data_IF_687657311081
#
_entry.id   IF_687657311081
#
_cell.length_a   1.000
_cell.length_b   1.000
_cell.length_c   1.000
_cell.angle_alpha   90.00
_cell.angle_beta   90.00
_cell.angle_gamma   90.00
#
_symmetry.space_group_name_H-M   'P 1'
#
loop_
_entity.id
_entity.type
_entity.pdbx_description
1 polymer ?
#
# COMPACT_ATOMS: atom_id res chain seq x y z
N UNK A 1 19.16 -18.12 4.11
CA UNK A 1 18.24 -19.06 3.18
C UNK A 1 18.65 -18.63 1.87
N UNK A 2 19.14 -19.01 1.11
CA UNK A 2 19.29 -18.35 -0.65
C UNK A 2 18.51 -18.16 -1.57
N UNK A 3 18.96 -17.37 -2.02
CA UNK A 3 18.00 -16.95 -3.41
C UNK A 3 18.13 -17.86 -4.15
N UNK A 4 16.57 -18.20 -4.57
CA UNK A 4 16.20 -19.52 -6.02
C UNK A 4 15.92 -18.18 -6.91
N UNK A 5 16.62 -18.55 -8.15
CA UNK A 5 16.57 -17.83 -9.81
C UNK A 5 15.55 -19.30 -10.01
N UNK A 6 14.47 -18.36 -10.28
CA UNK A 6 13.32 -18.92 -11.34
C UNK A 6 12.54 -18.78 -12.71
N UNK A 7 12.98 -19.40 -13.90
CA UNK A 7 12.04 -18.68 -15.20
C UNK A 7 10.45 -18.82 -14.99
N UNK A 8 9.98 -17.98 -15.51
CA UNK A 8 8.87 -18.54 -15.58
C UNK A 8 7.88 -17.16 -16.82
N UNK A 9 7.02 -17.57 -17.44
CA UNK A 9 6.15 -17.12 -18.28
C UNK A 9 5.17 -16.38 -17.65
N UNK A 10 5.22 -14.67 -17.88
CA UNK A 10 4.17 -14.38 -17.40
C UNK A 10 3.42 -13.92 -18.66
N UNK A 11 2.32 -14.95 -19.01
CA UNK A 11 1.70 -14.75 -20.22
C UNK A 11 1.71 -13.39 -21.36
N UNK A 12 1.83 -13.69 -22.36
CA UNK A 12 1.89 -12.77 -23.54
C UNK A 12 3.94 -12.66 -24.42
N UNK A 13 4.43 -14.08 -24.19
CA UNK A 13 5.19 -14.09 -24.99
C UNK A 13 7.15 -13.84 -24.30
N UNK A 14 7.31 -13.00 -23.20
CA UNK A 14 8.08 -12.69 -22.62
C UNK A 14 8.68 -13.48 -21.34
N UNK A 15 10.24 -13.99 -21.47
CA UNK A 15 10.56 -14.52 -20.29
C UNK A 15 11.04 -13.77 -19.38
N UNK A 16 10.44 -14.50 -18.05
CA UNK A 16 11.06 -13.19 -16.76
C UNK A 16 12.34 -14.46 -16.23
N UNK A 17 13.04 -13.45 -15.39
CA UNK A 17 13.86 -14.26 -14.45
C UNK A 17 13.52 -13.69 -13.19
N UNK A 18 13.07 -14.60 -12.26
CA UNK A 18 12.80 -14.02 -10.76
C UNK A 18 13.37 -14.67 -9.29
N UNK A 19 13.80 -13.55 -8.90
CA UNK A 19 14.95 -14.35 -7.97
C UNK A 19 13.65 -14.12 -6.34
N UNK A 20 13.44 -15.24 -6.29
CA UNK A 20 12.67 -15.78 -5.29
C UNK A 20 13.26 -16.24 -3.79
N UNK A 21 13.47 -15.56 -2.95
CA UNK A 21 13.64 -16.06 -1.48
C UNK A 21 12.24 -16.74 -0.42
N UNK A 22 12.98 -17.68 0.61
CA UNK A 22 11.96 -18.17 1.36
C UNK A 22 12.06 -16.96 2.44
N UNK A 23 10.65 -16.39 3.34
CA UNK A 23 11.25 -15.35 4.17
C UNK A 23 10.12 -15.85 5.33
N UNK A 24 10.81 -15.32 6.73
CA UNK A 24 9.79 -16.51 7.94
C UNK A 24 10.18 -15.23 8.83
N UNK A 25 8.89 -14.90 9.86
CA UNK A 25 8.91 -13.91 10.88
C UNK A 25 8.82 -15.36 12.30
N UNK A 26 9.25 -14.72 13.19
CA UNK A 26 9.33 -15.37 14.32
C UNK A 26 8.63 -14.34 15.60
N UNK A 27 7.19 -14.93 16.02
CA UNK A 27 6.56 -13.82 17.31
C UNK A 27 6.33 -14.99 18.21
N UNK A 28 6.15 -13.96 19.38
CA UNK A 28 5.36 -14.51 20.55
C UNK A 28 4.23 -15.15 20.35
N UNK A 29 3.63 -14.27 19.28
CA UNK A 29 1.86 -14.79 18.93
C UNK A 29 1.96 -15.24 17.10
N UNK A 30 1.26 -15.91 16.86
CA UNK A 30 1.24 -16.31 15.26
C UNK A 30 0.76 -14.69 14.58
N UNK A 31 0.24 -14.21 14.77
CA UNK A 31 -0.41 -13.03 14.53
C UNK A 31 0.97 -11.95 13.68
N UNK A 32 1.67 -11.88 15.35
CA UNK A 32 3.51 -11.32 15.03
C UNK A 32 4.38 -11.78 14.08
N UNK A 33 4.16 -12.75 13.98
CA UNK A 33 4.69 -14.18 13.22
C UNK A 33 4.96 -13.74 12.03
N UNK A 34 3.17 -13.67 11.36
CA UNK A 34 2.74 -13.46 10.35
C UNK A 34 2.69 -11.98 9.87
N UNK A 35 3.08 -11.28 10.86
CA UNK A 35 3.06 -9.33 10.27
C UNK A 35 4.60 -9.35 9.80
N UNK A 36 5.43 -9.87 10.73
CA UNK A 36 7.02 -10.09 10.62
C UNK A 36 7.65 -10.73 9.45
N UNK A 37 6.98 -11.79 9.23
CA UNK A 37 6.93 -12.33 7.78
C UNK A 37 6.55 -11.51 6.97
N UNK A 38 5.40 -11.12 6.85
CA UNK A 38 4.78 -10.19 5.49
C UNK A 38 5.77 -8.49 5.44
N UNK A 39 6.14 -8.22 6.31
CA UNK A 39 6.85 -7.35 6.15
C UNK A 39 8.19 -7.53 5.70
N UNK A 40 8.78 -8.59 6.14
CA UNK A 40 10.47 -8.89 5.52
C UNK A 40 10.59 -9.67 3.81
N UNK A 41 8.95 -10.08 3.56
CA UNK A 41 8.80 -9.94 2.35
C UNK A 41 8.70 -8.78 1.30
N UNK A 42 8.47 -7.76 2.20
CA UNK A 42 7.86 -6.10 1.52
C UNK A 42 6.48 -6.72 0.78
N UNK A 43 5.84 -7.21 1.44
CA UNK A 43 3.91 -8.01 1.64
C UNK A 43 3.36 -6.86 1.93
N UNK A 44 4.40 -6.57 3.35
CA UNK A 44 2.88 -5.55 4.07
C UNK A 44 4.25 -4.24 4.48
N UNK A 45 3.46 -3.55 4.52
CA UNK A 45 3.92 -2.03 4.81
C UNK A 45 3.16 -1.40 5.89
N UNK A 46 4.01 -1.18 7.13
CA UNK A 46 2.62 -0.19 8.07
C UNK A 46 3.37 1.10 8.22
N UNK A 47 2.33 2.23 8.14
CA UNK A 47 2.77 3.78 7.75
C UNK A 47 1.78 4.42 8.89
N UNK A 48 2.07 5.53 9.23
CA UNK A 48 1.41 6.76 9.52
C UNK A 48 0.78 7.39 8.81
N UNK A 49 -0.53 7.44 8.40
CA UNK A 49 -1.05 8.01 7.50
C UNK A 49 -0.85 9.63 8.15
N UNK A 50 -0.58 10.10 7.02
CA UNK A 50 0.08 12.33 7.32
C UNK A 50 -1.53 12.68 6.19
N UNK A 51 -1.26 12.44 5.03
CA UNK A 51 -1.79 12.79 3.76
C UNK A 51 -1.48 12.31 2.45
N UNK A 52 -2.82 12.46 1.76
CA UNK A 52 -2.50 12.52 0.17
C UNK A 52 -2.37 13.63 -0.37
N UNK A 53 -1.44 12.98 -1.71
CA UNK A 53 -0.75 14.24 -2.51
C UNK A 53 0.40 15.53 -1.49
N UNK A 54 1.15 15.50 -0.29
CA UNK A 54 1.44 16.34 0.08
C UNK A 54 1.94 17.41 -1.06
N UNK A 55 2.94 17.05 -2.19
CA UNK A 55 3.24 18.19 -3.20
C UNK A 55 1.98 18.10 -4.18
N UNK A 56 1.52 18.82 -4.62
CA UNK A 56 0.15 18.93 -5.62
C UNK A 56 1.01 18.89 -6.92
N UNK A 57 2.30 19.34 -7.28
CA UNK A 57 2.91 19.23 -8.90
C UNK A 57 2.78 17.70 -9.07
N UNK A 58 2.75 17.12 -7.66
CA UNK A 58 2.66 15.83 -8.11
C UNK A 58 1.31 15.27 -9.24
N UNK A 59 0.30 15.92 -9.13
CA UNK A 59 -0.83 15.47 -9.65
C UNK A 59 -1.05 16.45 -11.39
N UNK A 60 -0.08 17.45 -11.68
CA UNK A 60 0.27 18.15 -12.50
C UNK A 60 0.53 17.34 -13.89
N UNK A 61 1.97 16.23 -12.87
CA UNK A 61 2.36 15.21 -13.98
C UNK A 61 1.51 14.62 -14.78
N UNK A 62 0.19 14.19 -14.32
CA UNK A 62 -0.84 12.92 -14.53
C UNK A 62 -1.98 13.70 -15.09
N UNK A 63 -2.42 14.95 -14.83
CA UNK A 63 -3.63 15.43 -15.08
C UNK A 63 -3.53 16.94 -15.57
N UNK A 64 -3.57 17.08 -16.89
CA UNK A 64 -3.16 18.64 -17.73
C UNK A 64 -4.40 19.17 -17.28
N UNK A 65 -5.51 19.67 -17.13
CA UNK A 65 -6.65 20.45 -17.06
C UNK A 65 -7.28 20.59 -15.61
N UNK A 66 -7.49 19.43 -14.96
CA UNK A 66 -8.41 19.13 -14.17
C UNK A 66 -7.59 19.21 -12.68
N UNK A 67 -6.19 18.98 -12.50
CA UNK A 67 -5.90 18.77 -11.55
C UNK A 67 -5.92 19.27 -9.98
N UNK A 68 -6.50 20.79 -10.42
CA UNK A 68 -6.66 21.84 -9.15
C UNK A 68 -7.67 21.28 -8.82
N UNK A 69 -8.98 20.70 -8.88
CA UNK A 69 -9.92 19.94 -8.34
C UNK A 69 -9.67 18.90 -7.96
N UNK A 70 -9.22 18.00 -8.75
CA UNK A 70 -8.50 16.48 -8.14
C UNK A 70 -8.13 16.84 -6.81
N UNK A 71 -7.04 17.57 -6.33
CA UNK A 71 -6.24 18.04 -5.38
C UNK A 71 -7.24 18.27 -4.52
N UNK A 72 -8.02 19.01 -5.00
CA UNK A 72 -9.21 19.84 -3.99
C UNK A 72 -10.20 18.67 -3.20
N UNK A 73 -10.46 17.75 -3.85
CA UNK A 73 -10.83 16.61 -3.34
C UNK A 73 -10.08 15.90 -2.42
N UNK A 74 -8.82 15.48 -2.93
CA UNK A 74 -8.11 14.85 -1.49
C UNK A 74 -7.32 15.51 -0.54
N UNK A 75 -7.56 16.88 -0.40
CA UNK A 75 -7.71 17.56 0.55
C UNK A 75 -8.59 17.68 1.42
N UNK A 76 -10.02 17.39 1.23
CA UNK A 76 -11.23 17.35 2.01
C UNK A 76 -10.56 15.85 2.81
N UNK A 77 -10.21 14.83 2.21
CA UNK A 77 -10.28 13.17 2.60
C UNK A 77 -9.21 13.72 3.57
N UNK A 78 -8.03 14.25 3.26
CA UNK A 78 -6.64 14.80 4.24
C UNK A 78 -7.11 15.47 5.25
N UNK A 79 -8.65 16.39 5.10
CA UNK A 79 -8.70 17.37 6.32
C UNK A 79 -9.91 16.57 6.90
N UNK A 80 -10.50 15.27 6.57
CA UNK A 80 -11.08 14.22 7.21
C UNK A 80 -10.70 13.55 8.50
N UNK A 81 -9.22 13.09 8.03
CA UNK A 81 -8.57 11.98 8.42
C UNK A 81 -8.41 12.57 10.11
N UNK A 82 -7.35 14.40 9.05
CA UNK A 82 -6.73 14.60 10.47
C UNK A 82 -7.29 15.53 11.71
N UNK A 83 -8.74 15.77 10.70
CA UNK A 83 -9.72 16.49 12.21
C UNK A 83 -10.48 15.52 13.10
N UNK A 84 -10.89 14.33 12.98
CA UNK A 84 -11.39 13.09 12.77
C UNK A 84 -10.63 11.72 14.15
N UNK A 85 -9.33 11.68 13.89
CA UNK A 85 -8.62 10.37 14.19
C UNK A 85 -7.45 11.14 15.18
N UNK A 86 -6.93 11.15 16.24
CA UNK A 86 -5.51 11.53 16.63
C UNK A 86 -4.74 10.42 16.36
N UNK A 87 -4.56 9.59 16.00
CA UNK A 87 -3.51 8.61 14.74
C UNK A 87 -4.82 7.81 13.74
N UNK A 88 -4.06 8.18 12.36
CA UNK A 88 -4.76 7.07 11.38
C UNK A 88 -3.22 6.23 10.72
N UNK A 89 -3.65 5.07 10.74
CA UNK A 89 -2.79 4.09 10.63
C UNK A 89 -2.77 3.53 9.11
N UNK A 90 -2.13 3.12 8.16
CA UNK A 90 -1.47 2.96 7.11
C UNK A 90 -1.35 1.26 6.75
N UNK A 91 -1.89 0.69 6.43
CA UNK A 91 -1.65 -0.94 5.62
C UNK A 91 -1.25 -0.90 4.50
N UNK A 92 0.00 -0.67 3.76
CA UNK A 92 -0.26 -1.39 2.32
C UNK A 92 -0.03 -2.80 1.93
N UNK A 93 -0.41 -3.59 1.59
CA UNK A 93 -0.32 -4.41 0.71
C UNK A 93 -0.08 -4.90 -0.11
N UNK A 94 0.68 -5.18 -0.44
CA UNK A 94 1.51 -5.26 -2.41
C UNK A 94 1.51 -6.89 -2.27
N UNK A 95 1.09 -7.45 -3.37
CA UNK A 95 0.71 -8.66 -4.34
C UNK A 95 1.70 -8.18 -5.56
N UNK A 96 1.91 -9.75 -6.14
CA UNK A 96 2.34 -9.78 -7.92
C UNK A 96 1.64 -8.97 -8.87
N UNK A 97 0.40 -8.39 -8.58
CA UNK A 97 -0.78 -7.81 -9.75
C UNK A 97 -1.38 -7.16 -9.34
N UNK A 98 -1.87 -6.94 -7.28
CA UNK A 98 -2.30 -6.42 -6.87
C UNK A 98 -1.95 -5.32 -5.60
N UNK A 99 -2.44 -4.35 -5.48
CA UNK A 99 -2.41 -3.83 -4.40
C UNK A 99 -3.23 -3.57 -3.44
N UNK A 100 -3.69 -3.18 -2.11
CA UNK A 100 -4.42 -2.97 -1.20
C UNK A 100 -3.96 -2.40 0.09
N UNK A 101 -4.53 -0.66 -0.07
CA UNK A 101 -4.23 0.19 1.23
C UNK A 101 -5.05 0.19 1.83
N UNK A 102 -5.29 0.06 2.78
CA UNK A 102 -6.29 0.64 4.22
C UNK A 102 -5.52 1.49 5.07
N UNK A 103 -6.24 2.90 5.30
CA UNK A 103 -6.25 3.38 5.91
C UNK A 103 -7.03 3.69 6.86
N UNK A 104 -6.73 3.55 8.24
CA UNK A 104 -7.85 3.65 9.21
C UNK A 104 -7.30 4.11 10.61
N UNK A 105 -8.35 5.10 10.78
CA UNK A 105 -8.36 5.48 12.15
C UNK A 105 -9.54 5.19 13.34
N UNK A 106 -9.16 5.34 14.31
CA UNK A 106 -10.56 5.06 15.48
C UNK A 106 -10.71 6.25 15.73
N UNK A 107 -11.93 6.36 15.50
CA UNK A 107 -13.09 7.32 15.93
C UNK A 107 -13.53 6.81 17.60
N UNK A 108 -13.77 8.07 18.31
CA UNK A 108 -14.59 8.37 19.78
C UNK A 108 -16.17 8.03 19.46
N UNK A 109 -16.26 6.67 19.73
CA UNK A 109 -16.11 6.01 21.51
C UNK A 109 -15.46 4.74 20.95
N UNK A 110 -14.63 4.38 19.76
CA UNK A 110 -13.75 2.96 19.95
C UNK A 110 -13.84 2.75 18.53
N UNK A 111 -14.99 3.19 17.65
CA UNK A 111 -15.03 2.64 16.49
C UNK A 111 -13.81 2.86 15.13
N UNK A 112 -13.57 1.64 14.64
CA UNK A 112 -12.80 1.49 13.00
C UNK A 112 -13.33 2.14 12.42
N UNK A 113 -12.56 3.39 11.27
CA UNK A 113 -13.22 3.95 9.84
C UNK A 113 -12.16 4.28 9.06
N UNK A 114 -11.99 4.05 8.51
CA UNK A 114 -11.44 4.33 7.23
C UNK A 114 -11.84 4.02 5.58
N UNK A 115 -10.51 3.82 4.79
CA UNK A 115 -10.61 3.83 3.27
C UNK A 115 -9.78 2.58 2.91
N UNK A 116 -10.54 2.17 1.89
CA UNK A 116 -10.01 0.98 1.07
C UNK A 116 -9.94 1.50 -0.40
N UNK A 117 -8.84 1.09 -0.76
CA UNK A 117 -8.03 1.20 -1.98
C UNK A 117 -7.19 0.27 -2.64
N UNK A 118 -7.79 0.07 -4.07
CA UNK A 118 -7.19 -1.48 -4.27
C UNK A 118 -6.73 -0.63 -5.74
N UNK A 119 -5.46 -1.34 -6.58
CA UNK A 119 -4.89 -1.03 -7.74
C UNK A 119 -4.78 -2.40 -7.96
N UNK A 120 -4.99 -2.53 -9.57
CA UNK A 120 -4.70 -3.81 -10.25
C UNK A 120 -3.33 -3.34 -11.40
N UNK A 121 -2.54 -4.24 -11.40
CA UNK A 121 -1.59 -4.10 -12.26
C UNK A 121 -1.27 -4.83 -13.48
N UNK A 122 -1.03 -4.33 -14.76
CA UNK A 122 -0.90 -5.52 -15.82
C UNK A 122 0.80 -5.15 -15.76
N UNK A 123 1.56 -6.89 -14.90
CA UNK A 123 2.80 -6.12 -14.76
C UNK A 123 3.86 -5.77 -16.72
N UNK A 124 3.59 -5.14 -16.95
CA UNK A 124 4.35 -4.18 -17.57
C UNK A 124 6.25 -3.70 -17.41
N UNK A 125 7.59 -4.54 -17.10
CA UNK A 125 8.44 -4.45 -16.92
C UNK A 125 9.25 -3.57 -17.81
#
# INVERSE_FOLDING_TARGET
>A
MGTISLEGDFGGGYYYSYDHQIVYGVGVSKELAFEQAFQKARLLELKQFHSFYTDKNYLSDYYEEDYEEIYAKYEQVNKFFNQRFTEVIMYRFSFFTQEHIYIIGQSNPGDWVGLYLKSEFVYNP
#
